data_IF_399801696274
#
_entry.id   IF_399801696274
#
_cell.length_a   1.000
_cell.length_b   1.000
_cell.length_c   1.000
_cell.angle_alpha   90.00
_cell.angle_beta   90.00
_cell.angle_gamma   90.00
#
_symmetry.space_group_name_H-M   'P 1'
#
loop_
_entity.id
_entity.type
_entity.pdbx_description
1 polymer ?
#
# COMPACT_ATOMS: atom_id res chain seq x y z
N UNK A 1 -22.34 -33.03 -20.79
CA UNK A 1 -21.51 -32.36 -19.60
C UNK A 1 -20.24 -31.92 -19.97
N UNK A 2 -20.16 -30.07 -19.68
CA UNK A 2 -19.26 -29.45 -19.87
C UNK A 2 -19.00 -29.09 -18.12
N UNK A 3 -17.90 -28.81 -17.93
CA UNK A 3 -17.44 -28.88 -16.77
C UNK A 3 -17.47 -27.18 -16.64
N UNK A 4 -17.91 -26.94 -15.35
CA UNK A 4 -17.74 -25.54 -14.45
C UNK A 4 -16.31 -25.24 -14.21
N UNK A 5 -15.40 -24.70 -15.33
CA UNK A 5 -14.43 -23.71 -14.95
C UNK A 5 -14.65 -22.25 -13.96
N UNK A 6 -14.78 -21.98 -12.77
CA UNK A 6 -15.67 -20.77 -12.14
C UNK A 6 -14.24 -19.79 -12.25
N UNK A 7 -14.36 -18.85 -13.17
CA UNK A 7 -13.75 -17.54 -12.71
C UNK A 7 -14.44 -16.81 -11.55
N UNK A 8 -13.62 -16.76 -11.03
CA UNK A 8 -13.39 -16.14 -9.39
C UNK A 8 -12.17 -15.17 -8.97
N UNK A 9 -12.02 -14.70 -10.46
CA UNK A 9 -10.59 -13.68 -10.44
C UNK A 9 -11.10 -12.15 -10.26
N UNK A 10 -12.42 -12.30 -11.02
CA UNK A 10 -13.30 -10.82 -11.87
C UNK A 10 -13.39 -9.71 -10.41
N UNK A 11 -14.53 -10.14 -9.69
CA UNK A 11 -15.09 -9.55 -8.53
C UNK A 11 -14.15 -9.29 -7.45
N UNK A 12 -12.92 -9.90 -7.03
CA UNK A 12 -12.25 -9.61 -5.85
C UNK A 12 -11.31 -8.80 -6.28
N UNK A 13 -11.11 -8.67 -7.81
CA UNK A 13 -9.55 -7.35 -7.99
C UNK A 13 -10.81 -6.43 -8.19
N UNK A 14 -11.51 -6.53 -8.27
CA UNK A 14 -12.47 -4.95 -8.66
C UNK A 14 -12.58 -4.39 -7.04
N UNK A 15 -13.32 -5.58 -6.21
CA UNK A 15 -13.75 -5.22 -4.67
C UNK A 15 -12.16 -4.60 -4.30
N UNK A 16 -10.83 -5.05 -4.21
CA UNK A 16 -9.69 -4.54 -3.45
C UNK A 16 -9.41 -3.31 -4.61
N UNK A 17 -10.00 -3.32 -5.75
CA UNK A 17 -9.30 -2.20 -6.05
C UNK A 17 -10.11 -0.73 -5.56
N UNK A 18 -11.07 -0.78 -5.32
CA UNK A 18 -12.15 -0.10 -4.92
C UNK A 18 -12.09 0.44 -3.28
N UNK A 19 -11.49 -0.36 -2.94
CA UNK A 19 -11.23 -0.25 -1.15
C UNK A 19 -10.05 0.21 -0.90
N UNK A 20 -9.06 -0.49 -1.42
CA UNK A 20 -7.19 0.17 -1.52
C UNK A 20 -6.42 0.67 -2.68
N UNK A 21 -5.70 1.32 -2.69
CA UNK A 21 -4.82 2.12 -3.38
C UNK A 21 -3.69 0.81 -4.01
N UNK A 22 -2.95 0.30 -2.84
CA UNK A 22 -1.93 -0.64 -2.60
C UNK A 22 -2.38 -2.04 -2.01
N UNK A 23 -1.86 -3.50 -2.48
CA UNK A 23 -2.48 -4.11 -1.89
C UNK A 23 -1.63 -5.21 -2.59
N UNK A 24 -1.74 -6.63 -1.77
CA UNK A 24 -1.27 -7.81 -2.15
C UNK A 24 -2.23 -8.80 -2.53
N UNK A 25 -2.34 -9.49 -3.54
CA UNK A 25 -3.55 -10.61 -4.25
C UNK A 25 -2.48 -11.26 -5.34
N UNK A 26 -2.10 -12.52 -4.90
CA UNK A 26 -0.93 -13.22 -5.09
C UNK A 26 0.02 -13.06 -5.79
N UNK A 27 1.06 -11.58 -5.31
CA UNK A 27 1.90 -11.02 -5.71
C UNK A 27 1.15 -9.14 -5.37
N UNK A 28 2.41 -7.76 -5.61
CA UNK A 28 1.89 -6.60 -5.37
C UNK A 28 1.24 -6.26 -6.27
N UNK A 29 -0.12 -5.18 -5.86
CA UNK A 29 -0.70 -4.69 -7.04
C UNK A 29 -0.90 -3.02 -6.37
N UNK A 30 -1.10 -2.27 -7.38
CA UNK A 30 -1.55 -0.59 -7.17
C UNK A 30 -1.81 -0.31 -8.25
N UNK A 31 -3.14 1.03 -7.73
CA UNK A 31 -3.42 1.82 -8.66
C UNK A 31 -2.23 2.59 -9.40
N UNK A 32 -3.02 2.78 -10.46
CA UNK A 32 -1.51 4.03 -11.14
C UNK A 32 -2.58 5.20 -11.56
N UNK A 33 -1.82 6.38 -10.51
CA UNK A 33 -2.30 7.64 -10.34
C UNK A 33 -2.13 8.30 -11.52
N UNK A 34 -1.37 8.37 -12.04
CA UNK A 34 -0.77 8.93 -12.95
C UNK A 34 -1.98 9.11 -14.48
N UNK A 35 -2.78 8.27 -14.10
CA UNK A 35 -4.27 7.88 -15.40
C UNK A 35 -5.51 8.38 -15.07
N UNK A 36 -5.30 9.15 -13.79
CA UNK A 36 -6.47 9.92 -12.90
C UNK A 36 -6.72 11.19 -13.23
N UNK A 37 -8.27 11.63 -13.38
CA UNK A 37 -8.99 11.05 -13.31
C UNK A 37 -9.53 10.08 -14.24
N UNK A 38 -9.20 10.18 -15.87
CA UNK A 38 -9.61 9.43 -17.06
C UNK A 38 -9.65 8.16 -16.65
N UNK A 39 -8.84 7.17 -16.23
CA UNK A 39 -8.75 6.25 -16.26
C UNK A 39 -8.39 5.68 -14.87
N UNK A 40 -9.19 4.40 -14.09
CA UNK A 40 -8.63 3.55 -13.02
C UNK A 40 -8.05 2.33 -13.61
N UNK A 41 -6.86 2.20 -13.54
CA UNK A 41 -5.95 1.03 -13.79
C UNK A 41 -5.01 0.21 -12.71
N UNK A 42 -5.56 -0.53 -12.60
CA UNK A 42 -4.56 -1.02 -11.29
C UNK A 42 -3.56 -2.28 -12.16
N UNK A 43 -2.52 -2.11 -11.52
CA UNK A 43 -1.07 -2.51 -12.69
C UNK A 43 -0.42 -3.60 -11.30
N UNK A 44 -0.17 -4.78 -11.73
CA UNK A 44 0.77 -5.84 -11.30
C UNK A 44 2.22 -5.45 -11.28
N UNK A 45 2.71 -5.41 -10.11
CA UNK A 45 3.99 -5.17 -9.83
C UNK A 45 5.30 -6.69 -9.47
N UNK A 46 6.09 -6.72 -10.79
CA UNK A 46 6.35 -7.93 -11.03
C UNK A 46 7.79 -8.12 -10.75
N UNK A 47 8.52 -7.15 -10.59
CA UNK A 47 10.18 -6.37 -10.24
C UNK A 47 10.28 -5.54 -9.28
N UNK A 48 11.40 -5.45 -8.32
CA UNK A 48 11.46 -4.38 -7.99
C UNK A 48 12.15 -3.19 -8.79
N UNK A 49 12.72 -3.58 -9.82
CA UNK A 49 12.86 -2.45 -10.74
C UNK A 49 11.52 -1.42 -11.36
N UNK A 50 10.46 -2.67 -11.61
CA UNK A 50 8.80 -1.78 -11.58
C UNK A 50 8.42 -1.19 -10.32
N UNK A 51 8.30 -1.42 -9.97
CA UNK A 51 8.13 -1.02 -8.08
C UNK A 51 9.07 0.79 -8.11
N UNK A 52 9.95 0.69 -7.86
CA UNK A 52 11.19 1.73 -7.87
C UNK A 52 10.83 2.89 -9.68
N UNK A 53 10.27 2.49 -10.41
CA UNK A 53 9.54 3.04 -11.37
C UNK A 53 8.48 3.47 -10.64
N UNK A 54 7.63 2.49 -10.61
CA UNK A 54 6.34 3.08 -10.15
C UNK A 54 5.90 4.21 -9.08
N UNK A 55 6.91 3.97 -7.96
CA UNK A 55 7.48 4.96 -7.23
C UNK A 55 8.00 6.30 -7.64
N UNK A 56 8.67 6.59 -8.69
CA UNK A 56 9.52 7.67 -9.22
C UNK A 56 8.45 8.64 -10.06
N UNK A 57 7.82 7.70 -11.03
CA UNK A 57 6.67 8.14 -11.88
C UNK A 57 5.51 8.86 -11.43
N UNK A 58 5.15 8.31 -9.77
CA UNK A 58 4.11 8.98 -8.91
C UNK A 58 3.15 8.48 -9.59
N UNK A 59 3.08 6.83 -10.45
CA UNK A 59 1.78 6.17 -10.55
C UNK A 59 1.64 5.84 -8.88
N UNK A 60 2.31 5.20 -7.68
CA UNK A 60 2.42 5.35 -6.14
C UNK A 60 2.86 6.79 -5.46
N UNK A 61 2.04 7.57 -4.29
CA UNK A 61 2.54 8.33 -4.12
C UNK A 61 0.78 8.60 -2.74
N UNK A 62 2.10 9.64 -2.04
CA UNK A 62 1.18 9.72 -0.64
C UNK A 62 1.59 9.11 0.53
N UNK A 63 2.40 9.64 1.74
CA UNK A 63 2.98 8.94 2.33
C UNK A 63 3.16 7.98 2.97
N UNK A 64 1.74 7.35 3.38
CA UNK A 64 1.45 6.16 4.06
C UNK A 64 1.42 5.24 2.84
N UNK A 65 0.73 5.37 1.63
CA UNK A 65 0.35 4.75 0.17
C UNK A 65 2.66 4.27 -0.01
N UNK A 66 3.20 5.35 0.12
CA UNK A 66 4.19 5.06 0.17
C UNK A 66 5.62 4.12 0.89
N UNK A 67 4.66 4.18 2.65
CA UNK A 67 5.26 3.05 3.60
C UNK A 67 4.69 1.78 3.05
N UNK A 68 3.79 1.83 2.99
CA UNK A 68 3.36 0.12 2.07
C UNK A 68 4.02 -0.37 1.30
N UNK A 69 3.98 0.46 0.18
CA UNK A 69 4.87 0.23 -0.89
C UNK A 69 6.59 -0.12 -1.02
N UNK A 70 6.76 0.74 0.43
CA UNK A 70 8.19 -0.10 1.02
C UNK A 70 8.17 -1.54 1.24
N UNK A 71 7.53 -1.57 2.26
CA UNK A 71 7.17 -3.03 2.84
C UNK A 71 6.52 -3.92 1.64
N UNK A 72 5.41 -3.82 1.25
CA UNK A 72 5.75 -4.70 0.01
C UNK A 72 6.72 -4.83 -1.06
N UNK A 73 7.40 -3.74 -1.56
CA UNK A 73 8.64 -4.23 -2.38
C UNK A 73 9.54 -5.26 -1.40
N UNK A 74 9.69 -4.96 -0.09
CA UNK A 74 10.83 -6.25 0.55
C UNK A 74 10.18 -7.71 0.58
N UNK A 75 8.42 -7.41 0.70
CA UNK A 75 8.23 -8.98 0.80
C UNK A 75 8.02 -9.30 -0.73
N UNK A 76 7.99 -8.70 -2.09
CA UNK A 76 7.94 -8.48 -3.24
C UNK A 76 9.40 -9.47 -3.61
N UNK A 77 10.68 -8.42 -2.93
CA UNK A 77 12.02 -9.19 -3.07
C UNK A 77 12.00 -10.48 -2.66
N UNK A 78 11.60 -10.94 -1.56
CA UNK A 78 11.35 -12.02 -0.18
C UNK A 78 11.03 -13.19 -1.41
N UNK A 79 9.69 -12.68 -2.31
CA UNK A 79 9.02 -13.67 -2.87
C UNK A 79 9.86 -14.26 -4.37
N UNK A 80 10.55 -13.08 -4.59
CA UNK A 80 11.52 -13.39 -6.25
C UNK A 80 12.30 -13.86 -6.13
N UNK A 81 13.07 -13.74 -5.08
CA UNK A 81 14.70 -14.27 -4.47
C UNK A 81 14.43 -16.20 -4.58
N UNK A 82 16.31 -16.28 -5.45
CA UNK A 82 16.22 -17.15 -5.42
C UNK A 82 17.49 -18.06 -5.08
N UNK A 83 17.52 -17.12 -4.14
CA UNK A 83 18.74 -17.50 -2.82
C UNK A 83 18.39 -19.01 -2.41
N UNK A 84 19.98 -19.67 -2.27
CA UNK A 84 19.99 -21.01 -1.87
C UNK A 84 20.31 -21.02 -0.15
N UNK A 85 20.46 -20.44 0.76
CA UNK A 85 20.08 -20.11 1.47
C UNK A 85 19.74 -18.40 2.54
N UNK A 86 19.25 -18.11 3.73
CA UNK A 86 18.78 -17.14 4.13
C UNK A 86 19.54 -15.91 4.19
N UNK A 87 21.33 -16.12 4.15
CA UNK A 87 21.97 -15.20 4.53
C UNK A 87 22.17 -14.43 3.21
N UNK A 88 22.17 -14.94 2.16
CA UNK A 88 21.76 -14.81 0.63
C UNK A 88 20.68 -14.30 0.34
N UNK A 89 19.35 -14.64 1.10
CA UNK A 89 18.45 -13.87 0.52
C UNK A 89 18.50 -12.87 1.31
N UNK A 90 18.77 -12.68 2.77
CA UNK A 90 19.22 -11.59 3.11
C UNK A 90 19.77 -9.96 2.75
N UNK A 91 20.88 -10.68 2.12
CA UNK A 91 21.64 -9.81 0.76
C UNK A 91 21.09 -8.92 -0.30
N UNK A 92 20.00 -10.50 -0.77
CA UNK A 92 19.08 -9.65 -1.90
C UNK A 92 18.41 -8.91 -1.48
N UNK A 93 17.32 -8.90 0.15
CA UNK A 93 16.62 -8.02 0.53
C UNK A 93 16.96 -6.59 0.65
N UNK A 94 18.53 -6.45 0.95
CA UNK A 94 19.28 -4.92 1.64
C UNK A 94 19.50 -4.36 0.32
N UNK A 95 19.53 -5.27 -0.99
CA UNK A 95 19.70 -4.44 -1.91
C UNK A 95 18.85 -3.90 -2.82
N UNK A 96 17.81 -4.85 -2.93
CA UNK A 96 16.43 -4.19 -2.91
C UNK A 96 15.67 -2.85 -2.12
N UNK A 97 15.98 -2.97 -0.85
CA UNK A 97 15.76 -1.98 0.35
C UNK A 97 16.06 -1.01 -0.61
N UNK A 98 17.89 -1.06 -0.66
CA UNK A 98 18.65 0.39 -1.22
C UNK A 98 17.79 0.83 -2.40
N UNK A 99 17.70 -0.13 -3.21
CA UNK A 99 17.17 0.56 -4.62
C UNK A 99 15.91 1.09 -4.48
N UNK A 100 14.90 0.89 -3.33
CA UNK A 100 13.69 1.32 -3.04
C UNK A 100 13.49 2.57 -2.23
N UNK A 101 14.40 2.86 -1.31
CA UNK A 101 15.07 3.97 -0.52
C UNK A 101 15.43 4.66 -1.49
N UNK A 102 16.29 4.90 -2.57
CA UNK A 102 16.90 6.16 -3.62
C UNK A 102 16.37 6.23 -4.44
N UNK A 103 15.21 5.28 -4.37
CA UNK A 103 13.98 5.41 -5.42
C UNK A 103 13.39 7.46 -5.57
N UNK A 104 13.16 7.61 -3.84
CA UNK A 104 12.66 8.82 -3.97
C UNK A 104 13.16 9.14 -2.47
N UNK A 105 14.78 9.71 -2.05
CA UNK A 105 15.61 9.32 -0.83
C UNK A 105 14.47 10.76 0.20
N UNK A 106 13.97 11.82 -0.17
CA UNK A 106 13.07 12.38 0.97
C UNK A 106 11.75 12.08 1.26
N UNK A 107 11.28 10.73 0.86
CA UNK A 107 9.82 10.17 1.04
C UNK A 107 10.27 9.03 2.23
N UNK A 108 10.44 9.82 3.26
CA UNK A 108 10.14 9.38 4.81
C UNK A 108 9.65 8.07 5.21
N UNK A 109 8.33 8.29 4.96
CA UNK A 109 7.52 6.92 5.47
C UNK A 109 7.73 5.52 4.10
N UNK A 110 8.61 5.65 3.25
CA UNK A 110 9.13 4.72 1.88
C UNK A 110 10.43 4.00 2.81
N UNK A 111 11.16 4.57 3.38
CA UNK A 111 12.14 4.25 4.18
C UNK A 111 11.76 3.75 5.40
N UNK A 112 10.76 4.09 6.19
CA UNK A 112 10.01 3.41 7.14
C UNK A 112 9.43 2.06 6.87
N UNK A 113 8.97 2.39 5.86
CA UNK A 113 7.78 0.89 5.77
C UNK A 113 9.52 -0.15 5.34
N UNK A 114 10.07 0.12 4.60
CA UNK A 114 11.10 -0.86 4.16
C UNK A 114 11.73 -1.08 5.35
N UNK A 115 12.29 0.13 6.28
CA UNK A 115 12.99 -0.62 7.60
C UNK A 115 12.21 -1.31 8.54
N UNK A 116 10.77 -1.59 8.60
CA UNK A 116 10.25 -2.29 9.23
C UNK A 116 9.79 -3.67 8.61
N UNK A 117 9.46 -3.36 7.26
CA UNK A 117 9.68 -5.16 6.71
C UNK A 117 10.98 -5.58 6.93
N UNK A 118 12.18 -5.11 6.68
CA UNK A 118 13.65 -5.85 7.15
C UNK A 118 13.90 -5.93 8.58
N UNK A 119 13.55 -5.35 9.73
CA UNK A 119 13.48 -6.20 10.70
C UNK A 119 12.91 -7.10 11.09
N UNK A 120 11.66 -7.43 10.43
CA UNK A 120 10.47 -8.59 10.64
C UNK A 120 11.43 -9.66 9.74
N UNK A 121 11.89 -9.40 8.33
CA UNK A 121 12.67 -10.48 8.12
C UNK A 121 13.97 -10.62 8.87
N UNK A 122 14.04 -10.06 9.21
CA UNK A 122 16.33 -10.07 9.58
C UNK A 122 16.00 -10.79 11.71
N UNK A 123 14.52 -11.40 12.06
CA UNK A 123 14.02 -11.81 12.94
C UNK A 123 13.71 -13.13 12.62
N UNK A 124 14.16 -13.96 11.69
CA UNK A 124 13.59 -15.13 11.00
C UNK A 124 15.15 -15.62 10.76
N UNK A 125 15.27 -17.24 10.71
CA UNK A 125 16.16 -18.17 10.38
C UNK A 125 16.09 -18.45 9.10
N UNK A 126 14.73 -18.92 8.76
CA UNK A 126 14.33 -19.82 7.27
C UNK A 126 13.97 -18.81 6.09
N UNK A 127 14.59 -19.06 5.01
CA UNK A 127 14.03 -18.77 3.70
C UNK A 127 12.40 -18.27 4.19
N UNK A 128 11.61 -19.45 4.32
CA UNK A 128 10.80 -19.13 4.00
C UNK A 128 9.91 -18.42 5.04
N UNK A 129 10.14 -18.71 6.46
CA UNK A 129 9.79 -17.76 7.55
C UNK A 129 10.48 -16.11 6.87
N UNK A 130 11.41 -15.71 6.53
CA UNK A 130 11.50 -14.45 5.30
C UNK A 130 10.80 -14.23 4.78
N UNK A 131 10.02 -15.20 4.11
CA UNK A 131 9.00 -14.87 2.92
C UNK A 131 7.88 -14.44 3.39
N UNK A 132 7.33 -15.14 4.47
CA UNK A 132 6.27 -15.08 5.61
C UNK A 132 6.45 -13.93 5.92
N UNK A 133 6.96 -13.38 7.00
CA UNK A 133 7.46 -12.46 7.99
C UNK A 133 7.54 -11.30 7.23
N UNK A 134 7.84 -11.05 6.11
CA UNK A 134 8.01 -9.80 5.05
C UNK A 134 6.73 -9.79 4.81
N UNK A 135 5.97 -10.38 3.96
CA UNK A 135 4.65 -10.39 3.63
C UNK A 135 3.24 -9.71 5.10
N UNK A 136 3.90 -10.89 5.68
CA UNK A 136 2.79 -10.49 7.27
C UNK A 136 2.93 -9.21 7.52
N UNK A 137 4.62 -8.50 7.82
CA UNK A 137 4.64 -7.24 8.02
C UNK A 137 4.16 -6.58 7.01
N UNK A 138 4.12 -6.27 6.25
CA UNK A 138 3.41 -5.67 5.16
C UNK A 138 2.05 -5.48 4.50
N UNK A 139 1.27 -6.78 4.97
CA UNK A 139 0.02 -6.78 5.72
C UNK A 139 -0.47 -5.69 6.66
N UNK A 140 0.36 -5.86 7.65
CA UNK A 140 0.06 -5.25 8.71
C UNK A 140 0.44 -4.17 8.71
N UNK A 141 1.79 -3.40 8.17
CA UNK A 141 1.27 -1.92 7.91
C UNK A 141 0.17 -1.36 6.74
N UNK A 142 -0.26 -2.22 6.20
CA UNK A 142 -1.19 -1.93 5.28
C UNK A 142 -2.32 -1.92 6.25
N UNK A 143 -2.84 -2.51 7.38
CA UNK A 143 -4.28 -3.21 7.52
C UNK A 143 -3.89 -1.60 8.87
N UNK A 144 -3.00 -1.17 9.68
CA UNK A 144 -2.74 -0.56 10.26
C UNK A 144 -2.88 1.04 9.95
N UNK A 145 -2.31 1.42 8.67
CA UNK A 145 -2.97 2.93 7.98
C UNK A 145 -4.15 2.70 7.67
N UNK A 146 -5.21 1.77 7.51
CA UNK A 146 -6.59 2.03 7.06
C UNK A 146 -7.23 2.04 8.80
N UNK A 147 -6.88 1.36 10.05
CA UNK A 147 -7.56 1.59 11.04
C UNK A 147 -7.27 3.00 12.07
N UNK A 148 -5.72 3.58 11.29
CA UNK A 148 -5.55 4.86 11.94
C UNK A 148 -6.08 5.96 11.10
N UNK A 149 -6.20 5.70 10.18
CA UNK A 149 -7.04 6.81 9.20
C UNK A 149 -8.18 6.73 9.34
N UNK A 150 -9.14 5.59 9.68
CA UNK A 150 -10.21 5.73 9.78
C UNK A 150 -10.83 6.08 11.71
N UNK A 151 -9.80 5.38 12.50
CA UNK A 151 -9.70 6.19 13.71
C UNK A 151 -9.67 7.50 14.21
N UNK A 152 -8.86 8.34 12.95
CA UNK A 152 -8.44 9.93 12.76
C UNK A 152 -9.82 10.44 12.05
N UNK A 153 -10.31 9.97 11.44
CA UNK A 153 -11.55 10.43 10.41
C UNK A 153 -12.49 10.61 11.39
N UNK A 154 -12.90 9.60 12.34
CA UNK A 154 -13.82 9.61 12.93
C UNK A 154 -13.88 10.59 14.34
N UNK A 155 -12.32 10.96 14.54
CA UNK A 155 -12.13 11.65 15.68
C UNK A 155 -12.08 13.26 15.51
N UNK A 156 -12.10 13.38 14.10
CA UNK A 156 -12.01 14.96 13.02
C UNK A 156 -13.11 14.83 12.93
N UNK A 157 -14.15 13.98 12.62
CA UNK A 157 -15.60 13.87 12.10
C UNK A 157 -16.43 15.03 12.98
N UNK A 158 -16.23 15.11 14.87
CA UNK A 158 -16.51 15.19 15.60
C UNK A 158 -16.46 16.98 15.76
N UNK A 159 -15.25 17.14 14.97
CA UNK A 159 -14.93 19.08 14.59
C UNK A 159 -16.21 19.95 13.73
N UNK A 160 -16.26 18.93 12.65
CA UNK A 160 -17.67 19.09 11.18
C UNK A 160 -19.00 18.90 11.74
N UNK A 161 -19.44 20.21 11.43
CA UNK A 161 -20.97 19.83 11.56
C UNK A 161 -21.78 19.73 10.20
N UNK A 162 -22.95 19.70 10.29
CA UNK A 162 -24.00 19.25 9.22
C UNK A 162 -23.90 20.37 8.52
N UNK A 163 -24.07 20.36 7.30
CA UNK A 163 -23.82 21.21 6.26
C UNK A 163 -22.63 22.21 6.28
N UNK A 164 -21.18 22.13 6.99
CA UNK A 164 -19.84 22.57 6.66
C UNK A 164 -19.45 23.03 5.03
N UNK A 165 -18.50 23.61 4.88
CA UNK A 165 -17.86 23.53 4.04
C UNK A 165 -16.34 23.68 4.22
N UNK A 166 -15.97 22.31 3.47
CA UNK A 166 -14.62 22.19 3.96
C UNK A 166 -13.25 22.31 2.72
N UNK A 167 -12.47 23.20 2.86
CA UNK A 167 -11.74 23.32 1.97
C UNK A 167 -10.33 22.76 2.39
N UNK A 168 -9.89 21.67 1.47
CA UNK A 168 -8.45 21.18 1.38
C UNK A 168 -7.29 21.45 0.66
N UNK A 169 -6.18 21.16 0.57
CA UNK A 169 -5.19 21.22 -0.05
C UNK A 169 -4.20 20.14 -0.63
N UNK A 170 -4.21 19.93 -1.82
CA UNK A 170 -3.83 18.38 -2.40
C UNK A 170 -4.51 17.53 -2.22
N UNK A 171 -3.99 16.26 -2.18
CA UNK A 171 -4.85 14.97 -2.23
C UNK A 171 -4.26 14.31 -0.67
N UNK A 172 -5.00 14.40 0.55
CA UNK A 172 -4.57 13.54 1.63
C UNK A 172 -6.17 12.82 1.60
N UNK A 173 -6.51 11.96 0.84
CA UNK A 173 -7.50 10.51 0.85
C UNK A 173 -7.35 9.46 0.30
N UNK A 174 -8.09 8.39 -0.11
CA UNK A 174 -7.86 6.85 0.22
C UNK A 174 -6.47 7.05 -1.16
N UNK A 175 -6.34 7.68 -1.91
CA UNK A 175 -5.43 7.32 -2.80
C UNK A 175 -3.89 7.80 -2.75
N UNK A 176 -4.17 9.06 -1.48
CA UNK A 176 -2.77 8.91 -0.94
C UNK A 176 -2.32 8.04 0.23
N UNK A 177 -3.24 7.44 0.73
CA UNK A 177 -3.40 5.96 2.08
C UNK A 177 -3.39 4.73 1.08
N UNK A 178 -3.08 3.82 2.20
CA UNK A 178 -3.31 2.05 2.03
C UNK A 178 -5.20 2.39 1.62
N UNK A 179 -5.89 3.34 2.12
CA UNK A 179 -7.33 3.39 2.29
C UNK A 179 -7.58 4.36 3.14
N UNK A 180 -8.77 4.92 3.16
CA UNK A 180 -9.68 5.68 3.64
C UNK A 180 -9.00 7.43 3.60
N UNK A 181 -7.76 7.53 3.70
CA UNK A 181 -7.16 8.99 3.82
C UNK A 181 -7.30 9.72 5.51
N UNK A 182 -6.45 10.80 5.29
CA UNK A 182 -6.05 11.26 6.50
C UNK A 182 -7.09 12.66 6.66
N UNK A 183 -7.02 13.87 6.12
CA UNK A 183 -7.99 14.88 5.91
C UNK A 183 -8.96 14.71 5.34
N UNK A 184 -9.14 14.30 3.91
CA UNK A 184 -10.43 13.78 3.39
C UNK A 184 -10.78 12.73 3.54
N UNK A 185 -10.39 11.73 4.83
CA UNK A 185 -10.41 10.86 6.12
C UNK A 185 -11.75 11.03 6.98
N UNK A 186 -11.33 12.76 7.08
CA UNK A 186 -12.34 13.51 8.14
C UNK A 186 -13.56 13.68 7.12
N UNK A 187 -13.56 13.98 6.22
CA UNK A 187 -14.36 14.41 5.64
C UNK A 187 -15.76 13.20 4.80
N UNK A 188 -14.99 12.20 4.44
CA UNK A 188 -15.69 10.73 4.82
C UNK A 188 -16.17 10.35 5.77
N UNK A 189 -15.71 10.55 6.68
CA UNK A 189 -16.35 9.85 8.36
C UNK A 189 -17.54 10.79 8.91
N UNK A 190 -17.28 11.98 8.75
CA UNK A 190 -18.85 12.89 8.53
C UNK A 190 -19.49 12.57 7.75
N UNK A 191 -19.72 12.51 6.81
CA UNK A 191 -20.50 12.40 5.44
C UNK A 191 -21.06 10.74 5.93
N UNK A 192 -20.43 9.89 6.12
CA UNK A 192 -20.49 8.41 6.86
C UNK A 192 -21.42 8.68 8.00
N UNK A 193 -21.54 9.38 9.09
CA UNK A 193 -22.16 10.30 9.96
C UNK A 193 -23.38 10.34 9.77
N UNK A 194 -24.30 10.92 8.46
CA UNK A 194 -25.21 11.30 7.99
C UNK A 194 -25.13 12.80 7.91
N UNK A 195 -24.04 13.41 8.47
CA UNK A 195 -23.57 14.89 7.51
C UNK A 195 -23.38 15.35 6.18
N UNK A 196 -24.34 16.49 5.93
CA UNK A 196 -23.71 16.86 4.19
C UNK A 196 -22.48 18.28 4.98
N UNK A 197 -21.67 16.84 4.21
CA UNK A 197 -20.49 17.96 3.91
C UNK A 197 -19.98 18.52 2.47
N UNK A 198 -20.02 19.85 2.21
CA UNK A 198 -19.61 20.01 1.04
C UNK A 198 -18.22 20.98 0.45
#
# INVERSE_FOLDING_TARGET
>A
MPAHSSICCGDCFVSHCQSRTIWWDDGLWLIDQTLLPQELLPIKINSIRQLVEAIRSLRVRGAPALGAAGAYGIALAARLCRASNAAEMMAELETAAEMIRSSRPTAVNLSWGVDRAMRAAASCVGEEEIREMSLAEAEEIAAEDIRINQLLGRFGARLLQDGDNVLTHCNAGRLACVGWGTALGVVRSAVAEGKSIH
#
